data_IF_878396493887
#
_entry.id   IF_878396493887
#
_cell.length_a   1.000
_cell.length_b   1.000
_cell.length_c   1.000
_cell.angle_alpha   90.00
_cell.angle_beta   90.00
_cell.angle_gamma   90.00
#
_symmetry.space_group_name_H-M   'P 1'
#
loop_
_entity.id
_entity.type
_entity.pdbx_description
1 polymer ?
#
# COMPACT_ATOMS: atom_id res chain seq x y z
N UNK A 1 3.81 8.34 -11.59
CA UNK A 1 2.88 8.65 -10.33
C UNK A 1 1.45 7.23 -10.82
N UNK A 2 1.34 6.25 -10.24
CA UNK A 2 0.51 5.58 -10.30
C UNK A 2 -0.77 5.96 -9.44
N UNK A 3 -2.11 5.67 -10.60
CA UNK A 3 -3.76 6.01 -9.75
C UNK A 3 -4.14 5.28 -9.23
N UNK A 4 -5.36 6.13 -8.16
CA UNK A 4 -6.27 5.10 -7.78
C UNK A 4 -6.58 3.76 -8.62
N UNK A 5 -6.51 4.02 -9.59
CA UNK A 5 -7.29 2.47 -10.83
C UNK A 5 -6.54 1.72 -10.74
N UNK A 6 -5.15 2.29 -11.26
CA UNK A 6 -4.08 1.29 -11.61
C UNK A 6 -3.69 0.58 -10.20
N UNK A 7 -3.82 1.06 -8.78
CA UNK A 7 -3.86 0.49 -7.56
C UNK A 7 -5.31 -0.72 -7.42
N UNK A 8 -5.99 -0.42 -7.48
CA UNK A 8 -7.25 -1.45 -7.62
C UNK A 8 -6.60 -2.67 -8.62
N UNK A 9 -6.36 -2.01 -9.93
CA UNK A 9 -6.26 -3.38 -10.72
C UNK A 9 -4.71 -4.10 -9.84
N UNK A 10 -3.89 -3.87 -8.77
CA UNK A 10 -2.71 -4.19 -8.10
C UNK A 10 -3.26 -5.44 -7.58
N UNK A 11 -4.74 -5.17 -6.60
CA UNK A 11 -5.00 -5.91 -5.35
C UNK A 11 -4.65 -7.77 -5.38
N UNK A 12 -4.14 -8.26 -4.84
CA UNK A 12 -3.59 -9.44 -4.71
C UNK A 12 -2.34 -9.73 -5.52
N UNK A 13 -2.00 -8.76 -5.96
CA UNK A 13 -0.81 -9.29 -6.73
C UNK A 13 0.84 -8.93 -5.62
N UNK A 14 1.88 -9.22 -6.28
CA UNK A 14 3.28 -9.49 -5.27
C UNK A 14 3.90 -7.86 -5.70
N UNK A 15 4.46 -7.22 -5.19
CA UNK A 15 5.72 -6.49 -5.01
C UNK A 15 7.07 -6.61 -3.94
N UNK A 16 7.99 -6.69 -5.37
CA UNK A 16 9.07 -7.11 -4.37
C UNK A 16 9.93 -5.64 -4.13
N UNK A 17 10.51 -5.65 -2.65
CA UNK A 17 11.62 -4.77 -2.31
C UNK A 17 12.81 -4.85 -2.46
N UNK A 18 13.43 -4.35 -1.95
CA UNK A 18 14.72 -4.05 -2.20
C UNK A 18 15.99 -4.91 -1.43
N UNK A 19 14.98 -5.19 -0.62
CA UNK A 19 15.77 -6.07 0.77
C UNK A 19 15.76 -7.64 0.43
N UNK A 20 14.66 -7.99 -0.97
CA UNK A 20 14.65 -9.13 -1.42
C UNK A 20 13.30 -9.89 -0.73
N UNK A 21 12.98 -9.17 0.49
CA UNK A 21 11.34 -9.77 0.44
C UNK A 21 10.17 -9.20 -0.51
N UNK A 22 9.06 -9.65 -0.13
CA UNK A 22 7.60 -9.58 -0.72
C UNK A 22 6.18 -9.28 -0.05
N UNK A 23 5.43 -7.99 -0.74
CA UNK A 23 4.39 -7.59 0.02
C UNK A 23 3.48 -8.01 -0.98
N UNK A 24 2.30 -8.41 -0.82
CA UNK A 24 1.04 -8.75 -1.51
C UNK A 24 0.04 -7.50 -0.99
N UNK A 25 -0.17 -6.64 -2.00
CA UNK A 25 -1.36 -5.66 -2.07
C UNK A 25 -2.96 -6.44 -1.29
N UNK A 26 -3.29 -6.64 -0.17
CA UNK A 26 -4.60 -7.33 0.01
C UNK A 26 -5.52 -6.64 -0.08
N UNK A 27 -5.69 -5.56 -0.22
CA UNK A 27 -6.83 -4.41 -0.15
C UNK A 27 -6.45 -2.92 -0.72
N UNK A 28 -7.40 -2.58 -1.70
CA UNK A 28 -7.20 -0.63 -1.49
C UNK A 28 -8.67 -0.64 -1.36
N UNK A 29 -8.39 0.50 -0.19
CA UNK A 29 -9.23 1.13 0.42
C UNK A 29 -10.18 2.73 0.21
N UNK A 30 -11.56 3.13 -0.36
CA UNK A 30 -11.84 4.51 -0.43
C UNK A 30 -12.61 4.48 0.68
N UNK A 31 -12.48 5.31 1.54
CA UNK A 31 -13.80 5.57 2.08
C UNK A 31 -14.12 7.07 1.81
N UNK A 32 -15.15 7.20 2.22
CA UNK A 32 -16.52 8.25 1.49
C UNK A 32 -15.27 9.69 1.54
N UNK A 33 -15.26 10.21 0.74
CA UNK A 33 -14.17 11.56 0.48
C UNK A 33 -14.81 12.60 0.42
N UNK A 34 -14.87 13.49 1.26
CA UNK A 34 -14.84 14.89 0.93
C UNK A 34 -14.68 16.14 -0.39
N UNK A 35 -16.02 16.75 -0.78
CA UNK A 35 -15.64 17.31 -2.12
C UNK A 35 -14.14 17.92 -1.75
N UNK A 36 -13.15 17.52 -3.11
CA UNK A 36 -12.20 18.17 -3.56
C UNK A 36 -10.90 17.29 -2.19
N UNK A 37 -11.16 16.20 -2.37
CA UNK A 37 -10.39 15.09 -1.47
C UNK A 37 -9.59 14.40 -1.99
N UNK A 38 -9.33 13.64 -2.51
CA UNK A 38 -8.24 12.26 -2.56
C UNK A 38 -7.82 11.72 -1.37
N UNK A 39 -8.69 10.60 -0.90
CA UNK A 39 -8.10 9.76 0.17
C UNK A 39 -8.44 8.18 -0.30
N UNK A 40 -7.34 7.78 0.03
CA UNK A 40 -7.26 6.16 0.04
C UNK A 40 -6.37 5.48 0.81
N UNK A 41 -6.24 4.13 1.15
CA UNK A 41 -5.53 3.86 1.35
C UNK A 41 -5.00 2.00 0.55
N UNK A 42 -3.65 1.76 1.14
CA UNK A 42 -3.60 0.20 0.06
C UNK A 42 -2.69 -0.25 1.66
N UNK A 43 -3.62 -1.60 1.99
CA UNK A 43 -3.47 -2.46 2.56
C UNK A 43 -2.31 -3.78 2.03
N UNK A 44 -0.88 -4.03 2.46
CA UNK A 44 -0.37 -4.76 2.23
C UNK A 44 0.16 -5.68 3.51
N UNK A 45 0.24 -7.12 2.98
CA UNK A 45 0.48 -8.28 3.97
C UNK A 45 1.97 -8.80 2.90
N UNK A 46 2.06 -9.02 4.39
CA UNK A 46 3.79 -10.24 4.04
C UNK A 46 4.07 -11.06 5.70
N UNK A 47 5.19 -11.87 5.22
CA UNK A 47 5.73 -12.02 7.00
C UNK A 47 6.73 -12.08 7.71
N UNK A 48 7.70 -10.47 7.22
CA UNK A 48 8.48 -9.64 7.89
C UNK A 48 7.91 -9.08 8.85
N UNK A 49 8.20 -8.50 9.95
CA UNK A 49 8.36 -7.69 10.74
C UNK A 49 9.22 -6.53 9.95
N UNK A 50 8.77 -5.31 10.48
CA UNK A 50 9.42 -3.82 9.94
C UNK A 50 8.99 -2.78 10.52
N UNK A 51 9.75 -2.01 11.07
CA UNK A 51 9.19 -0.36 11.40
C UNK A 51 8.61 0.42 10.71
N UNK A 52 7.66 1.30 10.72
CA UNK A 52 7.32 2.46 9.57
C UNK A 52 8.28 2.93 9.17
N UNK A 53 8.27 3.25 7.61
CA UNK A 53 9.62 3.69 6.93
C UNK A 53 8.89 4.13 5.17
N UNK A 54 9.64 4.87 4.45
CA UNK A 54 9.30 4.99 3.19
C UNK A 54 10.33 3.68 2.28
N UNK A 55 9.65 2.77 1.68
CA UNK A 55 9.96 2.26 1.33
C UNK A 55 9.80 1.83 -0.64
N UNK A 56 10.91 1.65 -1.16
CA UNK A 56 11.35 1.45 -2.48
C UNK A 56 10.41 0.05 -3.24
N UNK A 57 9.54 -0.50 -3.66
CA UNK A 57 8.72 -1.46 -4.25
C UNK A 57 8.44 -1.28 -5.42
N UNK A 58 8.99 -2.69 -6.15
CA UNK A 58 9.01 -3.20 -7.32
C UNK A 58 7.90 -3.84 -8.34
N UNK A 59 7.09 -3.62 -8.99
CA UNK A 59 5.74 -4.35 -9.69
C UNK A 59 6.33 -4.41 -10.75
N UNK A 60 5.72 -5.56 -11.57
CA UNK A 60 5.90 -5.76 -13.03
C UNK A 60 5.27 -4.65 -13.89
N UNK A 61 4.08 -4.48 -13.77
CA UNK A 61 2.99 -3.42 -14.25
C UNK A 61 3.02 -2.11 -14.15
N UNK A 62 3.91 -2.06 -12.77
CA UNK A 62 3.47 -0.55 -12.47
C UNK A 62 5.02 0.24 -12.27
N UNK A 63 5.69 -0.75 -12.15
CA UNK A 63 7.28 -0.02 -12.21
C UNK A 63 7.85 -0.16 -11.08
N UNK A 64 8.90 1.01 -10.59
CA UNK A 64 9.47 0.80 -9.31
C UNK A 64 8.77 2.40 -8.36
N UNK A 65 8.50 1.98 -7.35
CA UNK A 65 7.44 3.27 -6.75
C UNK A 65 8.08 2.74 -5.37
N UNK A 66 7.86 3.80 -4.50
CA UNK A 66 7.94 4.25 -3.39
C UNK A 66 6.55 5.20 -2.07
N UNK A 67 6.92 4.30 -1.37
CA UNK A 67 5.06 3.97 -0.77
C UNK A 67 5.88 4.19 1.40
N UNK A 68 5.06 4.84 1.46
CA UNK A 68 5.40 5.19 3.48
C UNK A 68 4.60 4.08 4.11
N UNK A 69 5.43 3.07 4.60
CA UNK A 69 4.34 1.74 5.20
C UNK A 69 4.00 2.08 6.70
N UNK A 70 3.45 1.89 7.08
CA UNK A 70 3.08 1.76 8.53
C UNK A 70 2.77 0.50 8.87
N UNK A 71 3.42 -0.36 10.00
CA UNK A 71 3.10 -1.45 10.67
C UNK A 71 2.25 -1.77 11.54
N UNK A 72 0.71 -2.39 11.05
CA UNK A 72 -0.26 -2.76 12.04
C UNK A 72 -0.15 -3.82 12.24
N UNK A 73 0.86 -4.37 12.55
CA UNK A 73 1.18 -5.86 13.46
C UNK A 73 0.08 -6.96 12.68
N UNK A 74 -0.15 -7.88 13.35
CA UNK A 74 -1.15 -9.00 13.15
C UNK A 74 -1.98 -8.48 13.77
N UNK A 75 -2.82 -8.19 12.13
CA UNK A 75 -4.56 -8.03 12.74
C UNK A 75 -4.85 -9.84 13.01
N UNK A 76 -4.70 -10.13 14.08
CA UNK A 76 -5.24 -11.21 14.42
C UNK A 76 -5.20 -12.27 13.88
N UNK A 77 -4.41 -12.59 12.63
CA UNK A 77 -3.82 -13.79 12.45
C UNK A 77 -2.92 -13.98 12.55
N UNK A 78 -3.09 -15.89 12.64
CA UNK A 78 -2.18 -16.97 13.76
C UNK A 78 -1.34 -17.03 12.53
N UNK A 79 -1.23 -16.74 11.30
CA UNK A 79 -0.16 -17.61 10.38
C UNK A 79 0.80 -16.79 10.40
N UNK A 80 1.49 -15.99 11.22
CA UNK A 80 2.10 -14.73 11.31
C UNK A 80 2.24 -13.66 10.07
N UNK A 81 1.26 -13.87 9.37
CA UNK A 81 0.89 -12.45 8.67
C UNK A 81 1.30 -11.20 9.40
N UNK A 82 1.58 -10.25 9.02
CA UNK A 82 1.76 -8.81 9.21
C UNK A 82 1.37 -8.10 8.41
N UNK A 83 0.60 -7.28 8.62
CA UNK A 83 -0.20 -5.99 8.02
C UNK A 83 0.38 -4.78 7.98
N UNK A 84 1.07 -3.74 6.84
CA UNK A 84 1.52 -2.78 6.85
C UNK A 84 0.02 -1.71 5.63
N UNK A 85 -0.19 -0.75 6.38
CA UNK A 85 -0.69 0.48 5.24
C UNK A 85 0.01 1.69 4.89
N UNK A 86 -0.09 2.26 3.59
CA UNK A 86 0.16 3.24 2.88
C UNK A 86 -1.30 3.98 2.79
N UNK A 87 -1.18 4.93 3.49
CA UNK A 87 -2.27 6.03 3.91
C UNK A 87 -2.22 7.30 2.60
N UNK A 88 -2.85 7.44 1.42
CA UNK A 88 -2.81 8.90 0.71
C UNK A 88 -4.21 10.17 0.86
N UNK A 89 -3.97 10.85 1.70
CA UNK A 89 -4.77 11.77 1.37
C UNK A 89 -3.95 13.12 1.39
N UNK A 90 -5.38 13.90 0.39
CA UNK A 90 -4.12 14.86 -0.17
C UNK A 90 -5.62 15.73 -0.27
N UNK A 91 -5.78 17.39 -0.14
CA UNK A 91 -6.55 18.28 -1.17
C UNK A 91 -6.11 18.49 -2.81
N UNK A 92 -7.13 18.08 -3.57
CA UNK A 92 -7.18 18.17 -4.68
C UNK A 92 -7.18 19.63 -4.95
N UNK A 93 -6.18 20.04 -5.80
CA UNK A 93 -6.01 21.64 -6.23
C UNK A 93 -7.80 22.20 -7.45
N UNK A 94 -8.38 23.32 -7.54
CA UNK A 94 -9.45 23.29 -8.01
C UNK A 94 -8.65 23.59 -9.54
N UNK A 95 -8.63 22.87 -10.53
CA UNK A 95 -7.62 23.46 -11.65
C UNK A 95 -9.27 24.24 -12.61
#
# INVERSE_FOLDING_TARGET
MVTLEQWKNCEGQVFALEDGSTLTLAEVSVPSMAEGWECFSLLFAGNQQREQGTVAMRHDAAGELTVFLVPLGPLGSNDGTCYFEAVFNRQVANS
#
